data_IF_362073295187
#
_entry.id   IF_362073295187
#
_cell.length_a   1.000
_cell.length_b   1.000
_cell.length_c   1.000
_cell.angle_alpha   90.00
_cell.angle_beta   90.00
_cell.angle_gamma   90.00
#
_symmetry.space_group_name_H-M   'P 1'
#
loop_
_entity.id
_entity.type
_entity.pdbx_description
1 polymer ?
#
# COMPACT_ATOMS: atom_id res chain seq x y z
N UNK A 1 -9.05 -6.10 -6.70
CA UNK A 1 -10.35 -5.07 -7.31
C UNK A 1 -11.42 -5.07 -6.24
N UNK A 2 -11.69 -3.58 -5.46
CA UNK A 2 -12.20 -3.22 -4.63
C UNK A 2 -13.10 -2.38 -4.57
N UNK A 3 -14.06 -2.37 -4.09
CA UNK A 3 -15.09 -1.15 -3.75
C UNK A 3 -15.29 -0.77 -2.72
N UNK A 4 -14.85 0.32 -2.23
CA UNK A 4 -14.79 1.23 -0.82
C UNK A 4 -16.35 2.41 -0.81
N UNK A 5 -17.07 1.81 0.16
CA UNK A 5 -18.34 2.12 0.40
C UNK A 5 -18.62 2.95 1.81
N UNK A 6 -19.57 3.66 1.80
CA UNK A 6 -19.49 4.60 3.26
C UNK A 6 -18.35 4.80 4.36
N UNK A 7 -17.83 4.56 5.35
CA UNK A 7 -17.38 4.67 6.49
C UNK A 7 -15.93 4.29 5.41
N UNK A 8 -15.79 3.19 5.06
CA UNK A 8 -14.28 2.53 4.35
C UNK A 8 -14.08 3.59 3.59
N UNK A 9 -14.77 4.47 2.45
CA UNK A 9 -13.76 5.35 2.15
C UNK A 9 -13.48 6.55 2.72
N UNK A 10 -13.43 6.71 4.43
CA UNK A 10 -13.00 7.69 4.97
C UNK A 10 -12.17 7.23 5.77
N UNK A 11 -12.08 6.15 6.16
CA UNK A 11 -11.40 5.18 7.37
C UNK A 11 -10.14 5.27 6.84
N UNK A 12 -9.16 4.96 7.69
CA UNK A 12 -7.50 4.30 7.41
C UNK A 12 -7.67 2.86 8.08
N UNK A 13 -7.35 1.95 6.82
CA UNK A 13 -7.33 0.39 7.60
C UNK A 13 -6.61 -0.28 6.67
N UNK A 14 -6.24 -1.38 6.87
CA UNK A 14 -4.72 -2.43 6.04
C UNK A 14 -5.78 -2.99 5.13
N UNK A 15 -5.56 -2.99 3.74
CA UNK A 15 -6.62 -3.82 2.88
C UNK A 15 -6.61 -5.52 3.03
N UNK A 16 -5.12 -5.67 3.20
CA UNK A 16 -4.50 -7.04 3.99
C UNK A 16 -3.05 -6.35 4.55
N UNK A 17 -2.73 -7.49 5.43
CA UNK A 17 -0.83 -7.56 6.10
C UNK A 17 -0.35 -8.83 6.62
N UNK A 18 0.70 -8.81 6.27
CA UNK A 18 1.22 -9.87 6.67
C UNK A 18 2.33 -9.36 8.33
N UNK A 19 1.91 -10.62 9.39
CA UNK A 19 2.61 -10.07 10.15
C UNK A 19 3.76 -11.48 10.42
N UNK A 20 4.90 -10.94 11.30
CA UNK A 20 5.30 -12.11 11.79
C UNK A 20 5.08 -12.68 13.17
N UNK A 21 5.73 -14.00 13.36
CA UNK A 21 5.08 -14.49 14.78
C UNK A 21 4.96 -13.29 16.38
N UNK A 22 5.79 -12.43 16.18
CA UNK A 22 6.04 -11.38 17.43
C UNK A 22 5.05 -10.49 16.80
N UNK A 23 4.28 -10.67 15.96
CA UNK A 23 2.78 -9.69 15.40
C UNK A 23 3.63 -8.44 14.74
N UNK A 24 4.64 -8.24 14.00
CA UNK A 24 5.55 -7.08 13.73
C UNK A 24 5.10 -6.99 12.25
N UNK A 25 4.98 -5.99 11.38
CA UNK A 25 4.32 -5.66 10.14
C UNK A 25 5.62 -5.82 8.98
N UNK A 26 5.44 -7.03 8.61
CA UNK A 26 6.22 -7.48 7.23
C UNK A 26 6.05 -6.99 6.06
N UNK A 27 4.71 -6.89 5.64
CA UNK A 27 4.44 -6.43 4.65
C UNK A 27 3.10 -5.79 4.74
N UNK A 28 2.39 -4.67 4.31
CA UNK A 28 0.96 -3.87 4.20
C UNK A 28 0.57 -3.17 3.18
N UNK A 29 -0.37 -2.88 3.06
CA UNK A 29 -1.45 -2.17 1.96
C UNK A 29 -2.39 -1.52 2.49
N UNK A 30 -2.24 -0.32 2.92
CA UNK A 30 -2.85 0.02 3.53
C UNK A 30 -3.91 1.59 3.00
N UNK A 31 -5.23 1.68 2.97
CA UNK A 31 -6.24 2.12 1.98
C UNK A 31 -6.08 3.48 3.82
N UNK A 32 -6.11 4.80 2.76
CA UNK A 32 -6.01 6.09 3.70
C UNK A 32 -7.18 7.07 3.57
N UNK A 33 -8.18 7.16 3.19
CA UNK A 33 -9.58 7.82 3.11
C UNK A 33 -9.34 8.84 3.81
N UNK A 34 -8.45 9.30 4.55
CA UNK A 34 -8.63 10.88 4.94
C UNK A 34 -7.83 11.64 3.87
N UNK A 35 -6.58 11.27 3.95
CA UNK A 35 -5.98 11.92 2.71
C UNK A 35 -5.88 11.29 1.51
N UNK A 36 -6.69 9.98 1.08
CA UNK A 36 -6.80 9.60 -0.28
C UNK A 36 -5.80 8.81 -0.78
N UNK A 37 -5.33 8.57 -0.19
CA UNK A 37 -3.36 7.57 0.04
C UNK A 37 -3.73 6.36 0.18
N UNK A 38 -2.56 5.40 -1.05
CA UNK A 38 -2.16 4.18 -0.75
C UNK A 38 -0.97 4.26 -0.20
N UNK A 39 -1.10 3.35 0.52
CA UNK A 39 0.65 3.26 1.52
C UNK A 39 0.77 1.65 1.78
N UNK A 40 2.52 1.42 0.80
CA UNK A 40 2.79 0.15 1.18
C UNK A 40 4.03 0.21 2.55
N UNK A 41 3.94 -0.39 2.81
CA UNK A 41 4.74 -0.59 4.65
C UNK A 41 5.58 -2.31 4.43
N UNK A 42 6.35 -2.34 4.46
CA UNK A 42 7.73 -3.37 4.53
C UNK A 42 8.80 -2.92 5.11
N UNK A 43 9.87 -4.55 5.28
CA UNK A 43 10.79 -4.07 6.30
C UNK A 43 12.09 -3.47 5.60
N UNK A 44 12.90 -2.90 6.15
CA UNK A 44 14.12 -2.32 5.46
C UNK A 44 15.44 -3.33 6.23
N UNK A 45 16.78 -3.23 5.47
CA UNK A 45 17.91 -3.53 6.06
C UNK A 45 18.39 -2.36 7.04
N UNK A 46 18.18 -1.21 7.17
CA UNK A 46 18.55 -0.04 7.57
C UNK A 46 17.60 0.61 8.45
N UNK A 47 16.44 0.01 8.84
CA UNK A 47 14.92 0.22 9.01
C UNK A 47 14.00 -0.94 9.73
N UNK A 48 13.49 -0.68 11.02
CA UNK A 48 12.48 -2.04 11.12
C UNK A 48 11.20 -2.18 10.09
N UNK A 49 10.85 -0.76 9.80
CA UNK A 49 9.73 -0.71 8.83
C UNK A 49 10.01 0.11 7.70
N UNK A 50 9.60 0.59 6.31
CA UNK A 50 9.94 1.27 5.77
C UNK A 50 8.53 1.68 5.03
N UNK A 51 7.93 2.74 4.58
CA UNK A 51 6.95 3.09 3.56
C UNK A 51 6.75 3.99 2.89
N UNK A 52 5.90 3.38 1.47
CA UNK A 52 6.03 4.17 0.46
C UNK A 52 4.74 4.23 0.16
N UNK A 53 4.54 5.96 0.55
CA UNK A 53 3.23 6.72 0.55
C UNK A 53 2.67 7.32 -0.83
N UNK A 54 1.52 6.82 -1.41
CA UNK A 54 1.09 7.08 -2.91
C UNK A 54 0.20 8.52 -2.37
N UNK A 55 0.47 9.30 -2.45
CA UNK A 55 -0.18 10.33 -1.91
C UNK A 55 -0.94 11.20 -3.49
N UNK A 56 -0.48 10.74 -4.69
CA UNK A 56 -1.28 11.61 -5.71
C UNK A 56 -2.20 10.06 -6.39
N UNK A 57 -2.98 10.65 -6.86
CA UNK A 57 -3.77 9.39 -8.35
C UNK A 57 -4.77 8.80 -7.75
N UNK A 58 -5.02 8.66 -6.19
CA UNK A 58 -5.48 7.74 -5.81
C UNK A 58 -7.35 8.46 -5.16
N UNK A 59 -7.04 9.74 -5.69
CA UNK A 59 -8.65 10.26 -5.43
C UNK A 59 -10.05 9.60 -5.69
N UNK A 60 -9.72 9.34 -7.21
CA UNK A 60 -11.11 8.04 -7.96
C UNK A 60 -11.09 6.98 -7.12
N UNK A 61 -10.02 6.16 -6.56
CA UNK A 61 -10.10 4.90 -5.92
C UNK A 61 -11.64 5.01 -4.28
N UNK A 62 -11.38 6.24 -4.01
CA UNK A 62 -12.14 6.47 -2.89
C UNK A 62 -14.03 6.88 -3.15
N UNK A 63 -14.31 6.88 -4.83
CA UNK A 63 -15.16 7.62 -5.37
C UNK A 63 -16.71 6.76 -4.93
N UNK A 64 -16.84 5.21 -4.48
CA UNK A 64 -17.70 4.91 -4.24
C UNK A 64 -17.78 3.63 -5.68
N UNK A 65 -17.49 3.59 -6.48
CA UNK A 65 -17.13 2.56 -7.81
C UNK A 65 -16.23 1.93 -7.39
N UNK A 66 -16.42 0.55 -8.22
CA UNK A 66 -15.41 -0.36 -8.46
C UNK A 66 -13.91 -0.24 -8.96
N UNK A 67 -12.59 -0.63 -8.34
CA UNK A 67 -11.46 -0.41 -9.24
C UNK A 67 -10.48 -1.28 -8.77
N UNK A 68 -9.67 -1.57 -9.60
CA UNK A 68 -7.97 -2.68 -9.73
C UNK A 68 -7.19 -1.44 -9.29
N UNK A 69 -6.93 -1.90 -8.00
CA UNK A 69 -5.42 -1.43 -7.33
C UNK A 69 -4.63 -2.53 -7.65
N UNK A 70 -3.43 -2.26 -7.86
CA UNK A 70 -2.47 -3.05 -8.35
C UNK A 70 -1.10 -2.65 -7.27
N UNK A 71 -0.34 -3.18 -6.90
CA UNK A 71 0.93 -2.82 -6.28
C UNK A 71 2.16 -3.87 -6.35
N UNK A 72 2.68 -3.52 -7.35
CA UNK A 72 4.34 -4.35 -7.90
C UNK A 72 5.23 -3.72 -7.20
N UNK A 73 5.95 -4.69 -6.67
CA UNK A 73 6.88 -5.09 -5.84
C UNK A 73 8.30 -5.37 -5.86
N UNK A 74 9.26 -4.72 -5.90
CA UNK A 74 10.77 -5.25 -6.70
C UNK A 74 11.64 -5.01 -5.29
N UNK A 75 12.93 -5.71 -5.21
CA UNK A 75 13.57 -5.34 -4.59
C UNK A 75 14.17 -3.63 -4.08
N UNK A 76 13.94 -2.91 -4.92
CA UNK A 76 14.73 -1.72 -4.71
C UNK A 76 13.25 -1.09 -5.24
N UNK A 77 11.93 -0.91 -5.48
CA UNK A 77 10.71 -0.20 -6.13
C UNK A 77 9.22 -0.60 -5.35
N UNK A 78 8.57 0.07 -5.25
CA UNK A 78 7.00 -0.24 -5.47
C UNK A 78 6.42 0.67 -6.22
N UNK A 79 6.11 -0.04 -7.39
CA UNK A 79 5.09 0.42 -8.41
C UNK A 79 3.40 0.48 -8.03
N UNK A 80 2.80 1.28 -8.05
CA UNK A 80 1.39 1.76 -8.01
C UNK A 80 0.60 1.58 -9.16
N UNK A 81 -0.60 1.27 -9.41
CA UNK A 81 -1.67 1.63 -9.89
C UNK A 81 -2.72 0.90 -10.05
N UNK A 82 -3.86 2.13 -10.39
CA UNK A 82 -5.06 2.35 -10.52
C UNK A 82 -6.09 2.26 -11.89
N UNK A 83 -6.50 1.20 -11.97
CA UNK A 83 -7.58 0.73 -13.30
C UNK A 83 -6.51 0.49 -14.37
N UNK A 84 -4.99 -0.18 -14.29
CA UNK A 84 -4.43 -0.22 -15.10
C UNK A 84 -3.67 0.87 -15.48
N UNK A 85 -3.71 2.12 -15.04
CA UNK A 85 -3.31 3.28 -14.98
C UNK A 85 -2.02 3.48 -14.37
N UNK A 86 -0.61 3.54 -14.54
CA UNK A 86 0.57 3.90 -13.90
C UNK A 86 0.15 5.50 -12.78
N UNK A 87 0.46 5.11 -11.39
CA UNK A 87 -0.18 6.11 -10.94
C UNK A 87 1.66 6.74 -10.18
N UNK A 88 2.65 5.96 -9.83
CA UNK A 88 3.35 6.67 -9.01
C UNK A 88 4.60 5.17 -8.52
N UNK A 89 5.97 5.49 -9.07
CA UNK A 89 7.02 4.56 -9.09
C UNK A 89 8.06 5.46 -7.54
N UNK A 90 7.90 4.39 -6.51
CA UNK A 90 8.89 4.84 -5.22
C UNK A 90 10.26 4.03 -4.86
N UNK A 91 11.10 4.50 -4.64
CA UNK A 91 12.33 4.02 -4.26
C UNK A 91 12.15 3.43 -3.64
N UNK A 92 12.29 2.38 -2.64
CA UNK A 92 12.60 1.70 -1.75
C UNK A 92 14.56 1.26 -0.61
N UNK A 93 14.21 1.60 0.46
CA UNK A 93 15.54 0.90 0.72
C UNK A 93 15.44 -0.50 0.18
N UNK A 94 16.51 -0.94 0.52
CA UNK A 94 16.78 -2.49 0.08
C UNK A 94 16.17 -3.58 1.14
N UNK A 95 15.31 -4.32 0.86
CA UNK A 95 14.33 -4.97 1.00
C UNK A 95 14.43 -6.37 2.00
N UNK A 96 14.50 -6.37 3.53
CA UNK A 96 14.84 -7.66 3.60
C UNK A 96 13.76 -8.47 3.59
N UNK A 97 14.29 -10.13 2.83
CA UNK A 97 13.40 -10.66 2.33
C UNK A 97 12.67 -11.83 3.38
N UNK A 98 11.47 -11.71 3.22
CA UNK A 98 10.65 -12.50 4.35
C UNK A 98 11.24 -14.26 4.37
N UNK A 99 11.99 -14.14 5.41
CA UNK A 99 12.42 -15.54 6.12
C UNK A 99 11.27 -16.37 6.81
N UNK A 100 10.84 -17.10 7.04
CA UNK A 100 9.97 -18.07 7.77
C UNK A 100 10.82 -18.62 9.55
#
# INVERSE_FOLDING_TARGET
TLRLKGNSSQSIFDLWRVLSKNKEIQAAVTLNGKDQSVIFTTTSVTEAEQKAIFKKGFKTLYDGKWHQLKILVSPQHVISFLDDELIQEITLHPVEPIYN
#
